data_IF_014427026384
#
_entry.id   IF_014427026384
#
_cell.length_a   1.000
_cell.length_b   1.000
_cell.length_c   1.000
_cell.angle_alpha   90.00
_cell.angle_beta   90.00
_cell.angle_gamma   90.00
#
_symmetry.space_group_name_H-M   'P 1'
#
loop_
_entity.id
_entity.type
_entity.pdbx_description
1 polymer ?
#
# COMPACT_ATOMS: atom_id res chain seq x y z
N UNK A 1 -1.21 -13.47 7.73
CA UNK A 1 -2.96 -13.50 6.73
C UNK A 1 -2.27 -14.11 5.79
N UNK A 2 -3.18 -14.82 4.75
CA UNK A 2 -2.29 -15.72 3.82
C UNK A 2 -2.74 -14.91 2.41
N UNK A 3 -1.88 -14.60 1.24
CA UNK A 3 -2.41 -13.58 0.19
C UNK A 3 -2.96 -14.48 -0.35
N UNK A 4 -3.99 -13.76 -1.40
CA UNK A 4 -5.29 -14.30 -2.22
C UNK A 4 -5.43 -13.40 -3.71
N UNK A 5 -5.57 -14.71 -4.42
CA UNK A 5 -5.44 -13.92 -5.90
C UNK A 5 -6.76 -14.35 -6.29
N UNK A 6 -7.55 -13.53 -6.73
CA UNK A 6 -9.03 -13.36 -7.46
C UNK A 6 -9.09 -12.87 -8.91
N UNK A 7 -9.71 -13.51 -9.35
CA UNK A 7 -10.28 -12.81 -10.92
C UNK A 7 -11.39 -13.23 -11.83
N UNK A 8 -12.23 -13.06 -12.26
CA UNK A 8 -13.47 -13.11 -13.08
C UNK A 8 -13.19 -13.42 -13.58
N UNK A 9 -13.85 -14.11 -14.21
CA UNK A 9 -13.62 -15.03 -16.14
C UNK A 9 -15.17 -16.27 -16.39
N UNK A 10 -14.95 -16.41 -17.45
CA UNK A 10 -16.35 -17.65 -18.10
C UNK A 10 -15.99 -18.52 -16.96
N UNK A 11 -17.22 -19.34 -16.94
CA UNK A 11 -17.66 -20.36 -15.97
C UNK A 11 -16.71 -21.60 -16.10
N UNK A 12 -16.24 -22.80 -15.54
CA UNK A 12 -16.09 -24.21 -15.95
C UNK A 12 -14.70 -24.08 -16.35
N UNK A 13 -13.93 -23.25 -16.79
CA UNK A 13 -12.57 -22.83 -17.41
C UNK A 13 -11.64 -23.31 -16.39
N UNK A 14 -10.64 -23.61 -16.65
CA UNK A 14 -9.01 -24.43 -16.10
C UNK A 14 -8.66 -22.89 -15.89
N UNK A 15 -8.34 -22.16 -15.12
CA UNK A 15 -7.23 -20.82 -14.98
C UNK A 15 -6.13 -21.15 -14.21
N UNK A 16 -5.02 -20.62 -14.30
CA UNK A 16 -3.82 -20.94 -13.68
C UNK A 16 -3.11 -19.17 -13.70
N UNK A 17 -2.25 -19.03 -12.12
CA UNK A 17 -1.68 -17.64 -12.38
C UNK A 17 -0.33 -18.34 -11.97
N UNK A 18 0.70 -17.03 -12.77
CA UNK A 18 2.06 -16.95 -12.42
C UNK A 18 2.45 -15.73 -11.48
N UNK A 19 2.81 -15.59 -10.90
CA UNK A 19 3.20 -14.64 -10.12
C UNK A 19 4.94 -13.70 -10.44
N UNK A 20 4.91 -12.94 -10.73
CA UNK A 20 5.93 -12.12 -10.62
C UNK A 20 6.62 -10.97 -10.06
N UNK A 21 8.04 -10.49 -9.47
CA UNK A 21 8.79 -9.26 -9.02
C UNK A 21 8.27 -7.98 -9.86
N UNK A 22 8.67 -7.01 -9.29
CA UNK A 22 8.60 -5.81 -9.97
C UNK A 22 10.04 -5.87 -11.50
N UNK A 23 11.03 -6.85 -11.27
CA UNK A 23 11.41 -6.89 -12.45
C UNK A 23 11.83 -7.92 -13.29
N UNK A 24 10.50 -8.32 -13.47
CA UNK A 24 9.82 -9.48 -13.96
C UNK A 24 10.28 -10.81 -13.48
N UNK A 25 11.03 -11.44 -12.87
CA UNK A 25 11.65 -12.41 -12.42
C UNK A 25 10.47 -13.68 -12.07
N UNK A 26 10.50 -14.48 -11.75
CA UNK A 26 9.21 -15.34 -11.03
C UNK A 26 8.64 -15.49 -9.85
N UNK A 27 8.09 -14.97 -9.06
CA UNK A 27 7.53 -14.86 -7.61
C UNK A 27 7.25 -16.24 -6.94
N UNK A 28 8.11 -17.41 -6.69
CA UNK A 28 7.29 -18.81 -6.30
C UNK A 28 7.43 -19.59 -7.52
N UNK A 29 6.48 -20.83 -7.94
CA UNK A 29 6.15 -21.43 -8.94
C UNK A 29 4.81 -20.63 -10.11
N UNK A 30 5.27 -21.32 -11.05
CA UNK A 30 4.28 -20.94 -12.26
C UNK A 30 3.36 -21.63 -11.88
N UNK A 31 2.32 -21.49 -12.68
CA UNK A 31 1.07 -22.05 -13.36
C UNK A 31 0.30 -22.54 -12.25
N UNK A 32 0.44 -21.60 -10.67
CA UNK A 32 -0.82 -22.21 -9.54
C UNK A 32 -2.08 -22.29 -9.93
N UNK A 33 -2.63 -23.06 -9.69
CA UNK A 33 -4.07 -23.13 -9.85
C UNK A 33 -5.17 -21.99 -9.49
N UNK A 34 -5.90 -21.38 -10.29
CA UNK A 34 -7.02 -20.61 -9.44
C UNK A 34 -8.73 -21.66 -9.29
N UNK A 35 -9.49 -21.98 -8.36
CA UNK A 35 -10.01 -22.77 -8.24
C UNK A 35 -11.52 -21.61 -8.35
N UNK A 36 -12.13 -22.21 -9.30
CA UNK A 36 -13.74 -21.57 -9.40
C UNK A 36 -14.76 -21.67 -8.24
N UNK A 37 -14.67 -20.39 -7.55
CA UNK A 37 -15.19 -20.52 -5.86
C UNK A 37 -16.52 -21.34 -5.54
N UNK A 38 -17.66 -20.71 -6.85
CA UNK A 38 -18.83 -21.73 -7.22
C UNK A 38 -19.31 -22.32 -8.52
N UNK A 39 -18.93 -23.51 -8.74
CA UNK A 39 -18.53 -23.70 -9.79
C UNK A 39 -19.71 -23.99 -11.01
N UNK A 40 -20.13 -23.42 -11.96
CA UNK A 40 -21.04 -22.94 -12.95
C UNK A 40 -21.95 -21.32 -12.76
N UNK A 41 -21.35 -20.83 -11.57
CA UNK A 41 -22.52 -19.88 -10.79
C UNK A 41 -21.69 -18.46 -10.67
N UNK A 42 -20.88 -18.17 -10.90
CA UNK A 42 -20.09 -17.16 -10.15
C UNK A 42 -19.35 -16.75 -11.25
N UNK A 43 -18.74 -17.29 -11.96
CA UNK A 43 -17.41 -17.10 -13.04
C UNK A 43 -16.16 -16.26 -12.01
N UNK A 44 -15.92 -17.02 -11.19
CA UNK A 44 -15.22 -16.25 -10.28
C UNK A 44 -13.87 -16.85 -9.47
N UNK A 45 -13.22 -16.73 -9.55
CA UNK A 45 -11.96 -17.77 -9.07
C UNK A 45 -10.76 -17.68 -7.89
N UNK A 46 -10.27 -18.10 -7.38
CA UNK A 46 -9.40 -18.12 -6.24
C UNK A 46 -8.40 -18.68 -6.62
N UNK A 47 -7.30 -18.54 -5.57
CA UNK A 47 -5.90 -19.28 -5.55
C UNK A 47 -5.20 -18.55 -4.26
N UNK A 48 -4.62 -19.44 -3.85
CA UNK A 48 -3.90 -18.72 -2.98
C UNK A 48 -2.16 -19.05 -3.19
N UNK A 49 -1.26 -18.20 -3.40
CA UNK A 49 0.15 -18.11 -3.94
C UNK A 49 1.26 -19.49 -2.86
N UNK A 50 1.73 -19.91 -3.17
CA UNK A 50 2.82 -21.09 -2.91
C UNK A 50 3.74 -20.43 -2.05
N UNK A 51 3.93 -18.94 -2.27
CA UNK A 51 5.09 -17.98 -1.90
C UNK A 51 4.35 -16.42 -1.47
N UNK A 52 4.82 -16.04 -0.60
CA UNK A 52 4.26 -14.76 0.22
C UNK A 52 4.73 -13.69 -1.30
N UNK A 53 3.54 -13.28 -1.35
CA UNK A 53 3.34 -12.02 -1.99
C UNK A 53 3.99 -10.96 -1.86
N UNK A 54 4.95 -9.70 -2.27
CA UNK A 54 4.92 -8.47 -1.56
C UNK A 54 4.30 -7.24 -2.92
N UNK A 55 4.05 -6.22 -2.06
CA UNK A 55 3.50 -5.22 -2.77
C UNK A 55 4.28 -4.60 -3.69
N UNK A 56 3.88 -4.22 -4.97
CA UNK A 56 4.25 -4.49 -5.86
C UNK A 56 4.57 -5.79 -6.82
N UNK A 57 4.62 -6.90 -6.47
CA UNK A 57 4.53 -8.13 -7.48
C UNK A 57 3.37 -8.30 -8.60
N UNK A 58 3.97 -8.55 -9.68
CA UNK A 58 2.60 -8.65 -10.85
C UNK A 58 2.03 -9.96 -10.70
N UNK A 59 0.82 -10.40 -10.99
CA UNK A 59 0.20 -11.65 -10.97
C UNK A 59 -0.53 -11.76 -12.49
N UNK A 60 -0.18 -12.71 -12.98
CA UNK A 60 -0.67 -12.84 -14.44
C UNK A 60 -1.55 -14.45 -14.44
N UNK A 61 -2.89 -14.16 -15.39
CA UNK A 61 -3.73 -15.33 -15.12
C UNK A 61 -3.84 -15.50 -16.99
N UNK A 62 -3.45 -16.96 -17.07
CA UNK A 62 -3.53 -17.80 -18.18
C UNK A 62 -4.81 -18.58 -18.63
N UNK A 63 -5.62 -19.39 -19.35
CA UNK A 63 -6.40 -20.07 -19.63
C UNK A 63 -6.08 -21.83 -20.16
N UNK A 64 -4.91 -21.77 -19.97
CA UNK A 64 -4.58 -23.09 -20.65
C UNK A 64 -3.77 -22.91 -21.83
N UNK A 65 -4.11 -21.50 -22.69
CA UNK A 65 -3.76 -20.97 -23.98
C UNK A 65 -3.08 -19.77 -24.00
N UNK A 66 -4.12 -18.86 -23.42
CA UNK A 66 -3.65 -17.53 -23.76
C UNK A 66 -3.48 -17.13 -22.13
N UNK A 67 -2.65 -15.55 -22.54
CA UNK A 67 -2.76 -14.58 -21.10
C UNK A 67 -4.28 -14.06 -20.96
N UNK A 68 -4.78 -14.29 -20.45
CA UNK A 68 -6.54 -13.85 -20.10
C UNK A 68 -6.48 -12.52 -19.00
N UNK A 69 -5.50 -12.50 -18.21
CA UNK A 69 -5.44 -11.16 -17.33
C UNK A 69 -4.14 -10.65 -16.14
N UNK A 70 -4.00 -9.78 -16.00
CA UNK A 70 -2.96 -9.31 -14.84
C UNK A 70 -3.37 -8.20 -14.37
N UNK A 71 -2.74 -7.79 -13.10
CA UNK A 71 -2.74 -7.44 -11.98
C UNK A 71 -1.41 -7.17 -11.17
N UNK A 72 -1.61 -6.33 -10.11
CA UNK A 72 -0.55 -5.92 -9.14
C UNK A 72 -1.20 -6.54 -8.22
N UNK A 73 -0.35 -7.11 -7.01
CA UNK A 73 -0.67 -7.23 -5.81
C UNK A 73 -0.30 -5.86 -5.11
N UNK A 74 -1.35 -5.88 -3.99
CA UNK A 74 -1.36 -5.10 -2.87
C UNK A 74 -1.62 -5.09 -1.84
N UNK A 75 -1.00 -5.32 -0.70
CA UNK A 75 -0.50 -5.79 0.58
C UNK A 75 -1.97 -5.05 1.07
N UNK A 76 -3.01 -5.76 1.88
CA UNK A 76 -3.91 -5.46 2.55
C UNK A 76 -3.25 -4.84 3.71
N UNK A 77 -2.02 -3.53 3.55
CA UNK A 77 -1.72 -3.17 4.91
C UNK A 77 -2.73 -1.94 5.14
N UNK A 78 -3.13 -2.20 6.19
CA UNK A 78 -4.26 -1.49 7.18
C UNK A 78 -3.86 -0.72 7.12
N UNK A 79 -4.16 0.90 6.12
CA UNK A 79 -3.69 2.32 6.42
C UNK A 79 -4.02 2.43 7.56
N UNK A 80 -2.82 2.36 8.44
CA UNK A 80 -3.10 3.28 9.58
C UNK A 80 -3.58 4.79 8.30
N UNK A 81 -4.49 5.59 8.82
CA UNK A 81 -4.99 6.60 8.08
C UNK A 81 -4.53 7.66 9.20
N UNK A 82 -2.84 7.88 8.95
CA UNK A 82 -2.59 9.25 9.44
C UNK A 82 -3.55 10.56 8.95
N UNK A 83 -4.52 10.53 9.83
CA UNK A 83 -5.40 11.57 9.57
C UNK A 83 -4.71 13.00 9.05
N UNK A 84 -5.04 13.35 8.12
CA UNK A 84 -4.40 14.29 7.51
C UNK A 84 -4.61 14.48 5.46
N UNK A 85 -6.25 14.07 5.73
CA UNK A 85 -6.77 14.26 4.29
C UNK A 85 -7.74 14.56 4.36
N UNK A 86 -8.77 15.13 5.50
CA UNK A 86 -9.74 16.21 5.04
C UNK A 86 -9.08 17.25 4.60
N UNK A 87 -9.75 18.31 3.53
CA UNK A 87 -9.24 19.43 3.19
C UNK A 87 -10.01 20.45 4.50
N UNK A 88 -10.52 20.42 5.16
CA UNK A 88 -10.83 20.74 6.21
C UNK A 88 -9.76 20.38 7.59
N UNK A 89 -9.07 19.48 7.68
CA UNK A 89 -8.37 19.29 8.61
C UNK A 89 -7.19 20.01 9.16
N UNK A 90 -7.56 21.07 10.09
CA UNK A 90 -6.99 22.33 10.04
C UNK A 90 -6.03 21.88 10.90
N UNK A 91 -4.48 22.03 10.42
CA UNK A 91 -3.28 22.04 10.98
C UNK A 91 -3.72 22.99 12.53
N UNK A 92 -4.11 22.14 13.21
CA UNK A 92 -4.20 23.14 14.30
C UNK A 92 -3.26 22.60 15.30
N UNK A 93 -2.12 23.17 15.83
CA UNK A 93 -1.48 23.22 16.90
C UNK A 93 -2.71 22.92 18.10
N UNK A 94 -2.24 22.65 19.06
CA UNK A 94 -3.88 22.23 19.85
C UNK A 94 -4.41 23.33 20.92
N UNK A 95 -4.05 24.81 20.35
CA UNK A 95 -4.76 25.75 20.68
C UNK A 95 -4.88 26.89 20.03
N UNK A 96 -5.07 26.36 18.40
CA UNK A 96 -5.98 26.95 17.68
C UNK A 96 -5.04 28.32 17.30
N UNK A 97 -4.15 28.70 17.64
CA UNK A 97 -3.30 29.78 16.91
C UNK A 97 -2.39 29.75 15.73
N UNK A 98 -2.20 29.80 15.07
CA UNK A 98 -1.12 30.30 14.27
C UNK A 98 -0.21 29.11 14.25
N UNK A 99 0.31 28.14 12.44
CA UNK A 99 1.05 27.89 11.69
C UNK A 99 2.27 29.08 12.01
N UNK A 100 3.24 29.16 12.91
CA UNK A 100 4.11 29.81 13.05
C UNK A 100 5.35 29.66 12.31
N UNK A 101 5.62 30.83 11.07
CA UNK A 101 6.33 30.27 10.15
C UNK A 101 7.67 30.12 10.63
N UNK A 102 8.58 28.99 9.83
CA UNK A 102 10.07 29.06 10.64
C UNK A 102 10.69 30.15 10.27
N UNK A 103 10.48 31.27 9.94
CA UNK A 103 11.24 32.55 10.31
C UNK A 103 10.50 32.99 11.59
N UNK A 104 9.49 33.29 12.51
CA UNK A 104 9.31 33.31 13.88
C UNK A 104 9.98 32.11 14.69
N UNK A 105 10.11 31.07 14.48
CA UNK A 105 11.00 30.23 15.79
C UNK A 105 12.33 30.25 15.46
N UNK A 106 12.95 31.22 14.41
CA UNK A 106 14.59 31.49 14.26
C UNK A 106 14.71 32.51 15.25
N UNK A 107 13.54 33.61 15.31
CA UNK A 107 14.07 34.66 16.21
C UNK A 107 13.70 34.80 17.58
N UNK A 108 13.09 33.17 18.38
CA UNK A 108 12.62 33.04 19.61
C UNK A 108 14.21 32.80 20.06
N UNK A 109 14.84 32.27 19.05
CA UNK A 109 16.76 31.62 19.18
C UNK A 109 17.45 32.69 19.62
N UNK A 110 17.14 33.55 18.86
CA UNK A 110 17.58 34.85 18.60
C UNK A 110 17.72 35.99 20.09
N UNK A 111 16.24 36.34 20.50
CA UNK A 111 16.07 36.42 21.60
C UNK A 111 16.20 35.91 23.10
N UNK A 112 16.61 34.32 23.13
CA UNK A 112 16.87 33.22 24.44
C UNK A 112 18.60 33.44 23.87
N UNK A 113 19.45 33.76 23.63
CA UNK A 113 21.05 33.84 23.67
C UNK A 113 21.16 35.37 24.11
N UNK A 114 19.90 36.67 24.21
CA UNK A 114 20.47 37.50 24.85
C UNK A 114 19.80 37.58 26.54
N UNK A 115 18.99 36.56 26.91
CA UNK A 115 18.95 36.51 28.03
C UNK A 115 20.35 35.58 28.81
N UNK A 116 20.56 34.65 28.41
CA UNK A 116 21.65 34.17 29.24
C UNK A 116 22.91 34.75 29.18
N UNK A 117 23.15 35.81 28.56
CA UNK A 117 24.26 36.89 28.33
C UNK A 117 24.28 38.01 29.66
N UNK A 118 23.07 38.66 30.20
CA UNK A 118 22.90 39.14 30.96
C UNK A 118 23.22 38.85 32.60
N UNK A 119 23.29 37.34 32.68
CA UNK A 119 23.40 37.34 34.03
C UNK A 119 24.80 36.82 34.34
N UNK A 120 25.62 36.99 33.70
CA UNK A 120 27.31 37.15 34.03
C UNK A 120 27.42 38.33 34.40
N UNK A 121 27.44 39.46 34.10
CA UNK A 121 27.89 40.67 34.33
C UNK A 121 27.06 41.31 35.53
N UNK A 122 27.18 40.49 36.55
CA UNK A 122 27.29 41.46 38.13
C UNK A 122 27.62 40.86 38.60
#
# INVERSE_FOLDING_TARGET
MANEVKFGWAVSETLTFTAFQPDGSARGAADQSLTETEVGVSGYYKGTPSTAMVAGDVVVVDDGTNKVGFGEYRSEVNTVLIEGADFTDTLIGADGDTLESLSDQMDVLSAQKSQVLNVYER
#
